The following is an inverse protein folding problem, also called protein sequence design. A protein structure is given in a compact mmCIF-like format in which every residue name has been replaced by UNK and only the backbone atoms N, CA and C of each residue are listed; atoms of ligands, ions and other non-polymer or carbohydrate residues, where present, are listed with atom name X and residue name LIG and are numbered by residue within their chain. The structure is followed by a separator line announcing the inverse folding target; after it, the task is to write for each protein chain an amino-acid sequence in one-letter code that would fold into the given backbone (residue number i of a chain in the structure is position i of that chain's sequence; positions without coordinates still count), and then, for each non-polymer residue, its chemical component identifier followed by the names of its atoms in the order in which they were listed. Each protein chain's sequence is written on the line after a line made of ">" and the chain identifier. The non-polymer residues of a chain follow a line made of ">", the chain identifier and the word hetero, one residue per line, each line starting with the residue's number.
data_IF_344709155313
#
_entry.id   IF_344709155313
#
_cell.length_a   1.000
_cell.length_b   1.000
_cell.length_c   1.000
_cell.angle_alpha   90.00
_cell.angle_beta   90.00
_cell.angle_gamma   90.00
#
_symmetry.space_group_name_H-M   'P 1'
#
loop_
_entity.id
_entity.type
_entity.pdbx_description
1 polymer ?
#
# COMPACT_ATOMS: atom_id res chain seq x y z
N UNK A 1 6.10 -0.87 -2.96
CA UNK A 1 4.78 -1.49 -3.33
C UNK A 1 4.84 -3.39 -3.24
N UNK A 2 4.45 -3.56 -2.46
CA UNK A 2 4.79 -5.50 -2.13
C UNK A 2 3.39 -6.10 -2.65
N UNK A 3 3.78 -7.00 -2.88
CA UNK A 3 2.69 -7.80 -4.04
C UNK A 3 2.45 -9.00 -3.32
N UNK A 4 1.23 -9.68 -3.70
CA UNK A 4 0.86 -11.30 -2.78
C UNK A 4 1.64 -11.89 -2.89
N UNK A 5 2.73 -12.19 -4.02
CA UNK A 5 4.35 -13.09 -4.24
C UNK A 5 4.88 -12.89 -2.75
N UNK A 6 4.92 -11.93 -2.25
CA UNK A 6 5.62 -11.18 -1.07
C UNK A 6 5.69 -12.76 0.08
N UNK A 7 4.84 -13.06 0.31
CA UNK A 7 4.61 -14.68 1.09
C UNK A 7 4.10 -15.64 0.07
N UNK A 8 4.66 -15.58 -1.12
CA UNK A 8 3.90 -17.19 -1.98
C UNK A 8 2.54 -17.49 -2.25
N UNK A 9 1.65 -16.14 -1.75
CA UNK A 9 0.01 -16.55 -1.86
C UNK A 9 -0.21 -16.69 -3.56
N UNK A 10 0.44 -16.38 -4.35
CA UNK A 10 0.64 -16.21 -5.94
C UNK A 10 1.80 -16.14 -6.42
N UNK A 11 1.68 -16.53 -7.67
CA UNK A 11 2.77 -16.61 -8.85
C UNK A 11 2.11 -16.01 -9.89
N UNK A 12 1.23 -14.73 -9.51
CA UNK A 12 0.97 -14.02 -10.69
C UNK A 12 2.17 -12.98 -10.70
N UNK A 13 2.63 -13.26 -12.32
CA UNK A 13 3.62 -12.34 -12.92
C UNK A 13 3.58 -10.72 -12.72
N UNK A 14 3.80 -9.85 -11.86
CA UNK A 14 3.77 -8.40 -12.08
C UNK A 14 3.79 -7.81 -13.14
N UNK A 15 4.03 -8.81 -14.28
CA UNK A 15 4.45 -7.73 -15.83
C UNK A 15 3.66 -8.19 -16.43
N UNK A 16 2.59 -9.10 -15.70
CA UNK A 16 1.10 -9.56 -16.74
C UNK A 16 -0.24 -8.71 -16.16
N UNK A 17 0.13 -8.00 -15.30
CA UNK A 17 -0.78 -7.13 -14.52
C UNK A 17 -1.27 -6.29 -15.32
N UNK A 18 -2.44 -5.74 -16.51
CA UNK A 18 -3.07 -4.75 -16.64
C UNK A 18 -2.50 -3.55 -16.36
N UNK A 19 -2.22 -1.89 -17.10
CA UNK A 19 -1.09 -0.56 -17.01
C UNK A 19 -2.86 -0.09 -16.38
N UNK A 20 -4.07 -0.17 -16.65
CA UNK A 20 -5.03 -0.04 -16.23
C UNK A 20 -5.65 0.19 -14.58
N UNK A 21 -5.40 -1.11 -14.47
CA UNK A 21 -5.01 -1.66 -12.91
C UNK A 21 -4.07 -0.71 -11.72
N UNK A 22 -3.08 -0.11 -12.62
CA UNK A 22 -2.51 0.58 -11.13
C UNK A 22 -2.89 2.24 -11.59
N UNK A 23 -3.99 2.15 -12.34
CA UNK A 23 -4.86 3.57 -12.17
C UNK A 23 -5.94 3.45 -11.55
N UNK A 24 -6.34 4.18 -10.23
CA UNK A 24 -7.31 3.69 -9.74
C UNK A 24 -8.16 5.37 -9.03
N UNK A 25 -9.22 5.28 -8.92
CA UNK A 25 -9.95 6.45 -8.27
C UNK A 25 -9.63 5.82 -6.35
N UNK A 26 -8.91 7.08 -5.63
CA UNK A 26 -8.32 6.70 -4.73
C UNK A 26 -9.28 7.66 -3.28
N UNK A 27 -9.22 6.90 -2.11
CA UNK A 27 -10.02 7.71 -0.85
C UNK A 27 -8.86 7.69 0.03
N UNK A 28 -8.51 9.32 0.20
CA UNK A 28 -8.10 9.43 1.21
C UNK A 28 -8.39 9.93 3.30
N UNK A 29 -7.82 8.94 3.43
CA UNK A 29 -8.55 8.78 5.33
C UNK A 29 -6.86 9.83 5.38
N UNK A 30 -7.62 11.37 5.69
CA UNK A 30 -6.52 12.10 6.87
C UNK A 30 -6.95 11.37 8.53
N UNK A 31 -5.56 10.97 8.99
CA UNK A 31 -5.55 10.53 10.38
C UNK A 31 -4.86 11.68 11.66
N UNK A 32 -5.64 12.16 12.17
CA UNK A 32 -4.93 12.88 12.95
C UNK A 32 -4.29 11.80 14.10
N UNK A 33 -2.51 12.23 13.92
CA UNK A 33 -1.92 11.41 14.96
C UNK A 33 -1.94 12.16 16.11
N UNK A 34 -1.94 11.13 16.75
CA UNK A 34 -2.10 10.47 18.35
C UNK A 34 -0.85 9.78 18.80
N UNK A 35 0.12 10.68 19.10
CA UNK A 35 1.25 10.39 19.49
C UNK A 35 1.34 9.19 21.19
N UNK A 36 0.53 9.34 21.69
CA UNK A 36 0.18 8.50 22.58
C UNK A 36 -0.20 6.71 22.12
N UNK A 37 -0.85 6.89 21.12
CA UNK A 37 -1.37 5.42 20.81
C UNK A 37 -0.55 4.83 19.65
N UNK A 38 -0.16 3.67 19.76
CA UNK A 38 0.47 2.46 18.63
C UNK A 38 0.16 2.08 17.84
N UNK A 39 -0.96 2.41 17.55
CA UNK A 39 -1.72 1.98 16.32
C UNK A 39 -2.61 2.49 15.43
N UNK A 40 -3.09 2.75 14.16
CA UNK A 40 -4.41 3.09 13.96
C UNK A 40 -5.39 2.50 14.26
N UNK A 41 -6.47 2.87 15.08
CA UNK A 41 -7.66 1.65 14.88
C UNK A 41 -8.75 1.96 14.22
N UNK A 42 -9.55 0.62 14.00
CA UNK A 42 -10.49 0.99 13.16
C UNK A 42 -11.69 2.28 13.66
N UNK A 43 -12.24 2.47 14.96
CA UNK A 43 -12.87 3.12 15.62
C UNK A 43 -12.59 4.35 15.63
N UNK A 44 -11.22 4.92 15.27
CA UNK A 44 -10.60 5.82 14.99
C UNK A 44 -10.71 6.40 13.46
N UNK A 45 -10.86 5.78 12.52
CA UNK A 45 -10.73 5.80 11.45
C UNK A 45 -12.20 5.62 10.59
N UNK A 46 -12.96 4.70 11.23
CA UNK A 46 -14.30 4.09 10.40
C UNK A 46 -15.36 5.35 9.86
N UNK A 47 -15.36 6.44 10.56
CA UNK A 47 -16.52 7.47 10.02
C UNK A 47 -15.75 8.19 8.88
N UNK A 48 -14.41 8.38 8.65
CA UNK A 48 -13.68 8.98 7.56
C UNK A 48 -13.89 8.12 6.16
N UNK A 49 -14.04 6.50 6.43
CA UNK A 49 -14.29 5.89 4.78
C UNK A 49 -15.75 5.83 4.41
N UNK A 50 -16.45 6.16 3.03
CA UNK A 50 -17.47 6.65 2.69
C UNK A 50 -17.37 4.78 2.10
N UNK A 51 -18.08 3.71 3.41
CA UNK A 51 -19.01 2.57 3.10
C UNK A 51 -19.16 2.28 1.41
N UNK A 52 -19.83 3.23 1.20
CA UNK A 52 -21.02 2.74 0.18
C UNK A 52 -20.37 2.76 -0.89
N UNK A 53 -19.02 3.46 -0.99
CA UNK A 53 -17.86 3.48 -2.50
C UNK A 53 -17.30 2.01 -2.42
N UNK A 54 -16.93 1.42 -1.49
CA UNK A 54 -16.72 0.04 -1.55
C UNK A 54 -17.40 -0.83 -1.26
N UNK A 55 -18.93 -0.77 -1.00
CA UNK A 55 -19.61 -1.89 -0.76
C UNK A 55 -20.49 -2.06 -2.24
N UNK A 56 -21.12 -0.59 -2.87
CA UNK A 56 -21.58 -0.83 -4.11
C UNK A 56 -21.36 -0.84 -4.90
N UNK A 57 -19.88 -1.01 -5.02
CA UNK A 57 -18.97 -1.08 -6.27
C UNK A 57 -18.35 -2.54 -6.15
N UNK A 58 -18.34 -3.63 -7.62
CA UNK A 58 -17.96 -4.20 -7.75
C UNK A 58 -16.00 -4.44 -7.55
N UNK A 59 -15.95 -5.02 -7.04
CA UNK A 59 -13.91 -5.24 -6.67
C UNK A 59 -13.16 -4.54 -7.30
N UNK A 60 -13.54 -4.44 -8.54
CA UNK A 60 -12.79 -3.89 -10.33
C UNK A 60 -12.56 -3.02 -10.36
N UNK A 61 -13.52 -2.08 -9.66
CA UNK A 61 -13.65 -0.99 -9.70
C UNK A 61 -13.73 -0.16 -8.41
N UNK A 62 -13.50 -0.81 -7.10
CA UNK A 62 -13.11 -0.39 -5.98
C UNK A 62 -12.49 1.06 -5.89
N UNK A 63 -12.02 2.05 -5.43
CA UNK A 63 -10.83 3.15 -5.19
C UNK A 63 -9.95 2.34 -4.85
N UNK A 64 -8.77 2.99 -4.45
CA UNK A 64 -7.62 2.58 -3.36
C UNK A 64 -7.83 3.55 -2.03
N UNK A 65 -7.77 2.89 -1.40
CA UNK A 65 -7.63 3.71 -0.02
C UNK A 65 -6.24 3.86 0.46
N UNK A 66 -6.00 5.30 1.18
CA UNK A 66 -4.61 6.19 1.59
C UNK A 66 -5.04 6.20 3.13
N UNK A 67 -3.60 6.05 3.84
CA UNK A 67 -3.74 6.40 4.97
C UNK A 67 -3.02 7.95 5.40
N UNK A 68 -3.26 8.97 5.37
CA UNK A 68 -2.65 9.65 5.66
C UNK A 68 -2.44 10.46 7.08
N UNK A 69 -1.09 9.92 7.39
CA UNK A 69 -0.86 9.85 8.83
C UNK A 69 0.15 11.25 9.39
N UNK A 70 0.78 11.96 7.89
CA UNK A 70 1.58 13.27 8.54
C UNK A 70 3.19 12.97 8.99
N UNK A 71 3.71 11.32 8.79
CA UNK A 71 4.71 10.32 8.85
C UNK A 71 5.80 10.82 8.01
N UNK A 72 5.48 11.08 6.94
CA UNK A 72 6.35 11.67 5.56
C UNK A 72 7.04 12.92 5.79
N UNK A 73 6.44 13.53 6.72
CA UNK A 73 7.11 14.81 7.39
C UNK A 73 8.09 14.42 7.96
N UNK A 74 8.58 13.57 8.94
CA UNK A 74 9.66 12.88 9.43
C UNK A 74 11.09 12.54 8.81
N UNK A 75 10.48 11.77 7.26
CA UNK A 75 11.18 11.00 6.06
C UNK A 75 12.47 11.64 6.14
N UNK A 76 13.81 11.21 5.85
CA UNK A 76 14.84 12.34 6.25
C UNK A 76 15.40 13.31 7.09
N UNK A 77 14.06 13.87 7.71
CA UNK A 77 14.73 14.87 8.65
C UNK A 77 14.90 14.43 9.94
N UNK A 78 13.90 13.05 10.68
CA UNK A 78 14.33 12.48 11.88
C UNK A 78 13.49 11.09 12.20
N UNK A 79 14.46 10.53 12.30
CA UNK A 79 14.37 9.02 11.85
C UNK A 79 13.94 8.62 13.13
N UNK A 80 14.13 9.02 14.18
CA UNK A 80 13.55 8.41 15.47
C UNK A 80 11.83 8.90 15.57
N UNK A 81 11.65 10.11 15.04
CA UNK A 81 10.15 10.26 14.81
C UNK A 81 9.46 9.56 13.74
N UNK A 82 10.37 9.43 12.52
CA UNK A 82 9.91 8.56 11.66
C UNK A 82 9.73 7.13 11.83
N UNK A 83 10.02 6.22 12.53
CA UNK A 83 10.47 5.01 13.24
C UNK A 83 9.75 4.83 14.37
N UNK A 84 8.99 5.59 14.83
CA UNK A 84 7.55 5.26 15.65
C UNK A 84 5.93 5.91 15.03
N UNK A 85 6.54 5.70 13.93
CA UNK A 85 4.57 5.26 13.18
C UNK A 85 3.71 4.32 13.42
N UNK A 86 2.49 4.46 13.72
CA UNK A 86 1.45 3.75 14.34
C UNK A 86 1.16 2.74 13.25
N UNK A 87 1.12 2.01 12.10
CA UNK A 87 0.36 0.81 11.44
C UNK A 87 -0.32 0.82 11.91
N UNK A 88 -1.17 -0.21 11.36
CA UNK A 88 -2.92 -0.61 11.20
C UNK A 88 -2.78 -1.43 12.90
N UNK A 89 -4.65 -1.68 13.13
CA UNK A 89 -4.50 -2.52 14.09
C UNK A 89 -4.88 -3.64 13.41
N UNK A 90 -5.16 -4.47 13.82
CA UNK A 90 -5.55 -5.70 13.61
C UNK A 90 -6.93 -5.97 12.85
N UNK A 91 -8.14 -5.53 13.59
CA UNK A 91 -9.18 -5.02 13.55
C UNK A 91 -9.59 -4.15 12.46
N UNK A 92 -8.42 -3.29 12.03
CA UNK A 92 -8.36 -2.28 11.00
C UNK A 92 -8.18 -2.90 9.41
N UNK A 93 -7.15 -3.92 9.78
CA UNK A 93 -6.52 -4.94 8.70
C UNK A 93 -7.91 -5.32 8.23
N UNK A 94 -8.10 -5.99 9.38
CA UNK A 94 -9.33 -7.26 8.56
C UNK A 94 -10.82 -6.46 7.98
N UNK A 95 -11.04 -5.38 8.80
CA UNK A 95 -12.14 -4.51 8.26
C UNK A 95 -12.23 -3.91 6.54
N UNK A 96 -10.43 -4.02 6.37
CA UNK A 96 -10.12 -3.30 5.15
C UNK A 96 -10.08 -4.92 4.39
N UNK A 97 -9.74 -5.59 4.37
CA UNK A 97 -9.49 -6.58 3.76
C UNK A 97 -10.84 -7.74 3.86
N UNK A 98 -12.07 -7.66 4.25
CA UNK A 98 -12.93 -8.11 4.68
C UNK A 98 -14.04 -7.72 4.37
N UNK A 99 -14.26 -6.51 4.44
CA UNK A 99 -15.47 -5.54 3.99
C UNK A 99 -15.37 -4.37 2.92
N UNK A 100 -14.00 -4.09 2.94
CA UNK A 100 -13.31 -2.72 2.41
C UNK A 100 -13.08 -3.83 0.60
N UNK A 101 -11.97 -3.95 0.69
CA UNK A 101 -11.41 -5.25 -0.18
C UNK A 101 -10.92 -3.98 -1.73
N UNK A 102 -10.31 -3.02 -0.81
CA UNK A 102 -10.02 -2.39 -2.00
C UNK A 102 -8.50 -2.79 -2.80
N UNK A 103 -8.04 -2.43 -4.40
CA UNK A 103 -7.42 -3.03 -5.38
C UNK A 103 -5.60 -2.65 -4.41
N UNK A 104 -5.36 -1.62 -3.53
CA UNK A 104 -4.52 -0.81 -3.11
C UNK A 104 -4.76 -0.44 -1.70
N UNK A 105 -3.86 -0.29 -1.15
CA UNK A 105 -3.37 0.29 0.63
C UNK A 105 -2.20 0.86 0.12
N UNK A 106 -2.26 2.21 0.77
CA UNK A 106 -1.33 3.13 1.14
C UNK A 106 -0.88 3.20 2.42
N UNK A 107 -0.35 3.54 2.64
CA UNK A 107 0.18 4.80 4.18
C UNK A 107 1.50 5.65 3.84
N UNK A 108 1.39 6.96 4.39
CA UNK A 108 2.91 7.82 4.35
C UNK A 108 4.15 7.37 5.47
N UNK A 109 4.03 6.18 5.68
CA UNK A 109 4.91 5.83 6.74
C UNK A 109 5.51 4.41 6.11
N UNK A 110 6.57 3.59 6.81
CA UNK A 110 7.53 2.77 6.46
C UNK A 110 7.05 1.37 6.33
N UNK A 111 6.04 1.32 7.23
CA UNK A 111 4.91 -0.14 6.94
C UNK A 111 3.93 0.40 7.54
N UNK A 112 2.46 -0.69 6.99
CA UNK A 112 2.22 -1.12 7.57
C UNK A 112 1.40 -1.56 8.98
N UNK A 113 2.34 -2.19 9.03
CA UNK A 113 2.41 -3.13 10.07
C UNK A 113 3.52 -2.58 10.79
N UNK A 114 3.26 -2.45 12.31
CA UNK A 114 3.88 -1.34 13.58
C UNK A 114 5.32 -2.35 13.46
N UNK A 115 6.40 -2.04 13.39
CA UNK A 115 7.43 -3.38 13.72
C UNK A 115 7.28 -3.24 15.42
N UNK A 116 7.16 -4.47 16.17
CA UNK A 116 7.37 -4.74 17.07
C UNK A 116 8.83 -4.75 17.15
N UNK A 117 9.64 -3.94 17.26
CA UNK A 117 10.89 -3.38 17.51
C UNK A 117 11.92 -5.20 17.16
N UNK A 118 12.41 -5.15 16.27
CA UNK A 118 13.01 -6.19 15.54
C UNK A 118 14.60 -6.20 16.90
N UNK A 119 14.07 -7.32 17.57
CA UNK A 119 15.74 -7.77 18.40
C UNK A 119 16.28 -8.40 16.90
N UNK A 120 16.77 -7.98 16.64
CA UNK A 120 17.56 -8.34 15.08
C UNK A 120 18.02 -10.12 15.18
N UNK A 121 17.70 -10.83 14.42
CA UNK A 121 17.54 -12.09 14.24
C UNK A 121 19.82 -12.06 14.20
N UNK A 122 20.25 -11.20 14.02
CA UNK A 122 21.67 -11.53 14.00
C UNK A 122 22.31 -11.69 15.20
N UNK A 123 20.93 -11.98 16.66
CA UNK A 123 21.98 -11.67 17.55
C UNK A 123 21.62 -13.46 18.40
N UNK A 124 21.59 -14.07 17.38
CA UNK A 124 21.29 -15.93 17.73
C UNK A 124 22.19 -16.60 16.25
N UNK A 125 23.56 -16.97 17.06
CA UNK A 125 24.58 -17.78 16.07
C UNK A 125 24.78 -19.04 16.51
N UNK A 126 23.12 -19.72 17.32
CA UNK A 126 23.39 -21.12 17.29
C UNK A 126 21.63 -21.32 17.83
N UNK A 127 21.11 -21.35 16.77
CA UNK A 127 20.01 -21.65 17.26
C UNK A 127 19.39 -23.31 16.17
N UNK A 128 18.77 -24.15 17.11
CA UNK A 128 18.02 -25.55 16.92
C UNK A 128 16.73 -25.25 15.95
N UNK A 129 16.12 -26.56 15.61
CA UNK A 129 15.58 -26.28 14.83
C UNK A 129 14.16 -26.30 14.78
N UNK A 130 14.32 -26.56 16.72
CA UNK A 130 12.91 -26.61 17.43
C UNK A 130 12.64 -25.10 18.04
N UNK A 131 13.60 -24.64 18.36
CA UNK A 131 13.87 -23.02 18.57
C UNK A 131 13.61 -22.17 17.96
N UNK A 132 13.94 -22.81 16.62
CA UNK A 132 13.20 -22.13 15.31
C UNK A 132 11.65 -21.54 15.33
N UNK A 133 11.17 -23.01 15.27
CA UNK A 133 9.75 -23.50 15.27
C UNK A 133 8.92 -22.53 16.27
N UNK A 134 9.75 -22.46 17.43
CA UNK A 134 9.01 -21.82 18.28
C UNK A 134 8.96 -20.72 17.79
N UNK A 135 10.05 -19.89 17.72
CA UNK A 135 9.89 -18.47 17.69
C UNK A 135 9.43 -18.44 16.36
N UNK A 136 9.09 -19.25 14.96
CA UNK A 136 8.14 -19.48 14.28
C UNK A 136 6.97 -18.86 14.62
N UNK A 137 6.32 -19.78 15.53
CA UNK A 137 4.98 -19.85 16.30
C UNK A 137 4.86 -18.50 17.24
N UNK A 138 6.14 -18.35 17.81
CA UNK A 138 5.70 -16.68 18.46
C UNK A 138 5.86 -15.52 17.39
N UNK A 139 6.28 -15.20 16.76
CA UNK A 139 6.71 -14.45 15.61
C UNK A 139 5.25 -14.32 14.56
N UNK A 140 4.74 -15.41 14.36
CA UNK A 140 4.05 -15.01 13.32
C UNK A 140 2.83 -13.91 13.46
N UNK A 141 3.04 -12.79 14.06
CA UNK A 141 2.21 -11.89 14.02
C UNK A 141 3.10 -10.29 13.56
N UNK A 142 4.43 -10.61 13.47
CA UNK A 142 5.24 -9.16 12.84
C UNK A 142 4.76 -8.56 11.60
N UNK A 143 4.18 -9.23 10.70
CA UNK A 143 3.43 -8.66 9.70
C UNK A 143 1.94 -9.52 8.98
N UNK A 144 1.18 -9.14 10.33
CA UNK A 144 -0.15 -9.63 10.46
C UNK A 144 -0.66 -8.94 9.03
N UNK A 145 -0.99 -7.85 9.55
CA UNK A 145 -1.16 -6.95 8.48
C UNK A 145 -1.08 -7.01 7.12
N UNK A 146 0.51 -7.26 6.61
CA UNK A 146 0.90 -7.50 5.32
C UNK A 146 0.32 -8.81 4.92
N UNK A 147 0.20 -10.15 6.10
CA UNK A 147 -0.10 -11.65 5.73
C UNK A 147 -2.23 -11.41 4.87
N UNK A 148 -2.94 -10.74 6.04
CA UNK A 148 -3.81 -10.74 6.07
C UNK A 148 -4.32 -9.91 4.03
N UNK A 149 -3.75 -8.74 4.07
CA UNK A 149 -4.33 -8.00 2.84
C UNK A 149 -3.38 -8.62 1.51
N UNK A 150 -2.37 -9.22 1.99
CA UNK A 150 -1.82 -10.04 0.17
C UNK A 150 -2.77 -11.12 0.41
N UNK A 151 -3.05 -11.80 0.70
CA UNK A 151 -3.82 -12.97 0.86
C UNK A 151 -4.98 -12.56 0.18
N UNK A 152 -5.13 -11.49 0.51
CA UNK A 152 -6.64 -11.03 -0.18
C UNK A 152 -6.52 -10.36 -1.61
N UNK A 153 -4.82 -10.45 -2.36
CA UNK A 153 -4.77 -9.47 -3.25
C UNK A 153 -5.07 -8.48 -3.16
N UNK A 154 -4.55 -7.98 -2.08
CA UNK A 154 -4.46 -6.20 -1.91
C UNK A 154 -3.01 -5.68 -1.76
N UNK A 155 -2.85 -5.15 -2.81
CA UNK A 155 -1.63 -4.29 -2.90
C UNK A 155 -1.10 -3.40 -2.47
N UNK A 156 0.28 -3.51 -1.35
CA UNK A 156 0.79 -1.96 -0.26
C UNK A 156 1.37 -1.29 -1.04
N UNK A 157 1.29 -0.09 -0.47
CA UNK A 157 1.72 1.10 -0.83
C UNK A 157 2.60 2.20 0.20
N UNK A 158 4.07 1.54 0.77
CA UNK A 158 4.30 2.25 1.76
C UNK A 158 5.21 3.39 1.13
N UNK A 159 5.94 4.45 2.56
CA UNK A 159 7.04 5.58 2.32
C UNK A 159 6.28 6.46 1.37
N UNK A 160 5.06 6.35 0.89
CA UNK A 160 4.21 7.35 0.49
C UNK A 160 4.59 9.09 0.71
N UNK A 161 4.98 9.79 -0.21
CA UNK A 161 5.30 11.23 0.44
C UNK A 161 3.51 11.63 -0.05
N UNK A 162 3.12 12.34 1.40
CA UNK A 162 1.76 13.05 1.25
C UNK A 162 1.93 14.37 1.68
N UNK A 163 3.33 15.19 1.73
CA UNK A 163 3.01 16.48 2.31
C UNK A 163 2.25 17.73 2.03
N UNK A 164 2.19 17.29 0.54
CA UNK A 164 1.38 18.35 -0.25
C UNK A 164 0.17 17.81 -0.70
N UNK A 165 -0.49 17.09 -0.17
CA UNK A 165 -2.10 16.33 -0.32
C UNK A 165 -2.65 17.51 0.79
N UNK A 166 -3.25 18.40 0.54
CA UNK A 166 -4.27 19.45 1.46
C UNK A 166 -5.60 18.34 2.24
N UNK A 167 -5.51 18.85 3.43
CA UNK A 167 -6.62 18.12 4.50
C UNK A 167 -7.51 18.15 4.31
N UNK A 168 -8.40 18.97 2.79
CA UNK A 168 -9.42 18.81 3.10
C UNK A 168 -10.00 17.71 1.62
N UNK A 169 -8.80 17.20 0.80
CA UNK A 169 -8.83 16.65 -0.12
C UNK A 169 -8.85 15.25 0.17
N UNK A 170 -9.95 14.52 0.40
CA UNK A 170 -10.14 12.84 0.63
C UNK A 170 -10.16 12.32 -0.54
N UNK A 171 -10.80 12.99 -2.13
CA UNK A 171 -10.50 12.10 -2.76
C UNK A 171 -9.38 12.63 -4.21
N UNK A 172 -9.50 11.55 -5.23
CA UNK A 172 -8.37 12.00 -6.63
C UNK A 172 -8.31 10.52 -7.53
N UNK A 173 -7.56 10.61 -8.37
CA UNK A 173 -6.73 10.17 -9.05
C UNK A 173 -5.12 9.37 -8.28
N UNK A 174 -5.03 7.85 -7.97
CA UNK A 174 -3.60 7.84 -8.23
C UNK A 174 -3.59 6.65 -9.30
N UNK A 175 -1.88 7.31 -9.94
CA UNK A 175 -1.51 6.47 -10.59
C UNK A 175 0.10 5.77 -9.75
N UNK A 176 -0.17 4.15 -9.65
CA UNK A 176 1.06 3.82 -8.68
C UNK A 176 1.27 2.81 -9.54
N UNK A 177 2.58 3.17 -10.92
CA UNK A 177 3.06 2.41 -11.66
C UNK A 177 5.02 1.63 -11.08
N UNK A 178 4.71 0.45 -11.18
CA UNK A 178 5.46 -0.14 -10.86
C UNK A 178 6.89 0.28 -11.88
N UNK A 179 8.17 0.19 -10.90
CA UNK A 179 9.38 0.39 -12.29
C UNK A 179 9.78 -0.83 -12.44
N UNK A 180 9.25 -1.40 -13.34
CA UNK A 180 9.43 -2.54 -14.06
C UNK A 180 10.92 -2.79 -15.25
N UNK A 181 11.87 -1.82 -14.26
CA UNK A 181 13.32 -1.96 -15.23
C UNK A 181 14.17 -3.67 -14.69
N UNK A 182 13.18 -4.42 -13.80
CA UNK A 182 14.04 -5.74 -14.37
C UNK A 182 13.68 -6.94 -15.61
N UNK A 183 14.79 -6.16 -16.48
CA UNK A 183 14.18 -6.75 -17.73
C UNK A 183 15.34 -8.13 -17.97
N UNK A 184 16.10 -7.96 -17.17
CA UNK A 184 17.59 -9.41 -17.48
C UNK A 184 17.54 -10.46 -16.67
N UNK A 185 16.48 -10.95 -15.74
CA UNK A 185 16.79 -11.55 -14.43
C UNK A 185 16.24 -12.98 -15.32
N UNK A 186 16.14 -13.19 -16.59
CA UNK A 186 15.68 -14.39 -17.48
C UNK A 186 16.39 -15.68 -17.16
N UNK A 187 17.40 -15.63 -16.31
CA UNK A 187 18.12 -16.77 -15.98
C UNK A 187 17.78 -17.65 -14.85
N UNK A 188 17.17 -16.90 -13.79
CA UNK A 188 16.69 -17.81 -12.39
C UNK A 188 15.82 -16.94 -11.82
N UNK A 189 14.69 -18.11 -11.49
CA UNK A 189 13.35 -17.62 -11.07
C UNK A 189 13.16 -17.09 -9.52
N UNK A 190 13.49 -16.19 -9.81
CA UNK A 190 14.09 -15.15 -8.25
C UNK A 190 11.96 -14.62 -8.33
N UNK A 191 11.52 -15.08 -7.14
CA UNK A 191 10.13 -14.40 -6.64
C UNK A 191 10.42 -13.01 -6.61
N UNK A 192 9.75 -12.10 -7.51
CA UNK A 192 9.54 -10.84 -7.00
C UNK A 192 8.65 -10.62 -6.21
N UNK A 193 9.17 -10.25 -4.69
CA UNK A 193 7.79 -9.76 -3.66
C UNK A 193 7.72 -7.97 -3.60
N UNK A 194 8.73 -7.36 -3.78
CA UNK A 194 8.38 -6.01 -3.88
C UNK A 194 9.31 -5.24 -4.90
N UNK A 195 8.14 -4.27 -5.87
CA UNK A 195 8.17 -3.49 -6.31
C UNK A 195 8.83 -2.10 -5.82
N UNK A 196 9.64 -1.44 -6.67
CA UNK A 196 9.93 0.34 -6.16
C UNK A 196 8.71 0.52 -7.30
N UNK A 197 8.02 2.05 -6.62
CA UNK A 197 6.63 2.30 -7.36
C UNK A 197 7.11 3.79 -7.48
N UNK A 198 6.64 4.39 -8.60
CA UNK A 198 6.42 6.09 -9.08
C UNK A 198 4.62 5.84 -8.68
N UNK A 199 4.92 6.64 -7.58
CA UNK A 199 2.74 6.93 -7.35
C UNK A 199 2.56 8.26 -8.10
N UNK A 200 1.71 8.54 -8.18
CA UNK A 200 1.80 10.08 -8.60
C UNK A 200 0.17 10.43 -7.94
N UNK A 201 -0.42 11.32 -7.02
CA UNK A 201 -1.76 11.38 -6.55
C UNK A 201 -2.13 12.86 -7.58
N UNK A 202 -3.33 12.86 -8.13
CA UNK A 202 -4.21 13.70 -9.14
C UNK A 202 -5.15 14.19 -7.97
N UNK A 203 -5.48 15.57 -7.63
CA UNK A 203 -6.85 15.91 -7.28
C UNK A 203 -7.77 15.58 -7.84
N UNK A 204 -8.82 15.34 -7.32
CA UNK A 204 -10.31 15.58 -8.34
C UNK A 204 -10.42 16.82 -9.12
N UNK A 205 -10.39 16.68 -10.19
CA UNK A 205 -10.56 17.75 -10.59
C UNK A 205 -11.26 18.91 -10.95
N UNK A 206 -11.79 19.91 -10.63
CA UNK A 206 -12.87 20.46 -11.30
C UNK A 206 -13.19 19.46 -12.26
N UNK A 207 -14.18 18.35 -12.25
CA UNK A 207 -14.62 17.88 -13.86
C UNK A 207 -13.98 16.11 -13.62
N UNK A 208 -15.19 15.68 -13.90
CA UNK A 208 -15.36 13.87 -13.75
C UNK A 208 -14.27 13.02 -13.98
N UNK A 209 -13.52 12.66 -12.97
CA UNK A 209 -12.58 11.23 -13.39
C UNK A 209 -12.53 10.32 -14.77
N UNK A 210 -13.61 10.42 -15.71
CA UNK A 210 -14.03 10.23 -16.86
C UNK A 210 -13.42 10.98 -18.07
N UNK A 211 -13.29 12.61 -17.79
CA UNK A 211 -12.39 13.46 -18.75
C UNK A 211 -11.23 13.36 -18.49
N UNK A 212 -10.59 12.97 -17.21
CA UNK A 212 -9.22 12.98 -16.95
C UNK A 212 -8.72 11.62 -17.93
N UNK A 213 -9.31 10.28 -17.83
CA UNK A 213 -9.18 9.25 -18.02
C UNK A 213 -8.98 9.48 -19.50
N UNK A 214 -10.18 10.16 -20.03
CA UNK A 214 -10.38 10.74 -21.65
C UNK A 214 -9.22 11.35 -22.36
N UNK A 215 -8.74 12.01 -21.57
CA UNK A 215 -7.69 13.29 -21.78
C UNK A 215 -6.36 12.14 -21.85
N UNK A 216 -6.04 11.64 -20.61
CA UNK A 216 -5.07 10.33 -20.74
C UNK A 216 -4.49 9.53 -22.16
N UNK A 217 -5.75 9.03 -22.22
CA UNK A 217 -6.20 7.93 -23.13
C UNK A 217 -5.59 8.78 -24.64
N UNK A 218 -6.20 10.02 -24.58
CA UNK A 218 -6.45 11.00 -26.14
C UNK A 218 -4.04 10.97 -26.00
N UNK A 219 -3.81 11.44 -24.81
CA UNK A 219 -2.49 12.07 -25.04
C UNK A 219 -1.99 10.52 -25.20
N UNK A 220 -1.98 9.23 -24.73
CA UNK A 220 -1.31 7.63 -25.08
C UNK A 220 -1.43 7.84 -26.49
N UNK A 221 -2.35 8.27 -26.97
CA UNK A 221 -2.92 7.81 -28.65
C UNK A 221 -1.62 8.67 -29.70
N UNK A 222 -1.68 10.17 -29.31
CA UNK A 222 -0.60 11.24 -29.40
C UNK A 222 0.83 10.69 -29.54
N UNK A 223 1.01 10.61 -28.53
CA UNK A 223 2.29 10.21 -28.31
C UNK A 223 2.78 8.46 -28.87
N UNK A 224 1.73 7.76 -29.07
CA UNK A 224 2.49 6.36 -29.71
C UNK A 224 1.96 6.69 -31.06
N UNK A 225 1.70 7.92 -31.92
CA UNK A 225 1.65 8.83 -33.08
C UNK A 225 3.30 9.38 -33.51
N UNK A 226 4.18 9.39 -32.19
CA UNK A 226 5.18 9.98 -32.32
C UNK A 226 6.78 9.24 -32.20
N UNK A 227 6.48 7.62 -32.27
CA UNK A 227 7.35 6.80 -32.46
C UNK A 227 7.67 7.15 -34.30
N UNK A 228 8.86 7.80 -34.41
CA UNK A 228 9.48 7.36 -35.48
C UNK A 228 10.65 6.92 -35.58
#
# INVERSE_FOLDING_TARGET
>A
MDLPTTFAYQSIDPFKIPVDFFIREVHIVHVERDYSKKSLTLDGVREKIDLKEFTELPRERRPALLFKTGMSRYWCHNNQKYMNFPGLSKSLVEFIAYELEPPFIGIDAISIDRTIEHRSLSLYTNIDEEFINILRMQEYNALLGHDILLRKNIYILENLDMREVPSDVSRGLLIALPLFRFTSLTEKSVLITALPCRVIFVPEPEGSVGEVVRKLRTLEKELSGIVV
#
